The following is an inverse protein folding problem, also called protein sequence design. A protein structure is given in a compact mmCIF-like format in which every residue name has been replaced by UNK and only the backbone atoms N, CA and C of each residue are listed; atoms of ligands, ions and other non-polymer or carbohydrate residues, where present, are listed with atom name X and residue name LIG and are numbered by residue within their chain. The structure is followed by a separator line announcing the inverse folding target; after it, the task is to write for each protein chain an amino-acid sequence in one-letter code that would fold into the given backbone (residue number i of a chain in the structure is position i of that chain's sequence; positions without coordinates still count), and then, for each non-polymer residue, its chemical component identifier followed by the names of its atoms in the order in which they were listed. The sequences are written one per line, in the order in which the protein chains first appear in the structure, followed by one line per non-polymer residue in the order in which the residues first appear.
data_IF_204033721125
#
_entry.id   IF_204033721125
#
_cell.length_a   1.000
_cell.length_b   1.000
_cell.length_c   1.000
_cell.angle_alpha   90.00
_cell.angle_beta   90.00
_cell.angle_gamma   90.00
#
_symmetry.space_group_name_H-M   'P 1'
#
loop_
_entity.id
_entity.type
_entity.pdbx_description
1 polymer ?
#
# COMPACT_ATOMS: atom_id res chain seq x y z
N UNK A 1 -6.13 22.95 -0.32
CA UNK A 1 -5.49 21.65 -0.68
C UNK A 1 -5.45 21.44 -2.57
N UNK A 2 -6.37 21.74 -3.43
CA UNK A 2 -6.35 22.03 -4.91
C UNK A 2 -5.23 22.46 -5.63
N UNK A 3 -4.94 23.55 -5.11
CA UNK A 3 -3.75 24.49 -5.85
C UNK A 3 -2.81 24.18 -5.58
N UNK A 4 -2.35 23.41 -4.39
CA UNK A 4 -0.99 22.92 -4.37
C UNK A 4 -1.37 21.65 -5.22
N UNK A 5 -2.26 20.66 -5.48
CA UNK A 5 -2.40 19.75 -6.48
C UNK A 5 -2.14 19.84 -7.55
N UNK A 6 -2.66 21.07 -8.13
CA UNK A 6 -2.35 21.95 -9.66
C UNK A 6 -1.01 21.88 -9.68
N UNK A 7 0.10 23.07 -8.71
CA UNK A 7 1.35 23.31 -8.42
C UNK A 7 2.07 21.80 -8.88
N UNK A 8 1.92 20.68 -8.35
CA UNK A 8 2.36 19.50 -8.96
C UNK A 8 2.16 19.53 -10.34
N UNK A 9 1.16 19.40 -10.49
CA UNK A 9 0.62 18.80 -11.99
C UNK A 9 1.52 20.10 -13.06
N UNK A 10 2.13 21.45 -12.75
CA UNK A 10 2.14 22.34 -13.35
C UNK A 10 4.25 22.47 -13.33
N UNK A 11 4.66 21.65 -12.58
CA UNK A 11 5.92 21.48 -11.78
C UNK A 11 6.42 20.08 -12.32
N UNK A 12 5.36 19.16 -13.17
CA UNK A 12 5.56 18.05 -13.61
C UNK A 12 5.49 18.20 -15.47
N UNK A 13 5.05 19.03 -15.99
CA UNK A 13 4.54 19.61 -17.10
C UNK A 13 5.90 19.57 -18.11
N UNK A 14 6.46 20.71 -18.00
CA UNK A 14 7.82 20.90 -18.35
C UNK A 14 8.87 19.52 -19.17
N UNK A 15 8.70 18.67 -18.02
CA UNK A 15 9.91 17.50 -18.47
C UNK A 15 9.13 16.73 -18.58
N UNK A 16 7.71 16.65 -18.62
CA UNK A 16 7.05 15.55 -19.58
C UNK A 16 7.01 16.09 -20.74
N UNK A 17 6.89 17.43 -21.33
CA UNK A 17 6.66 17.62 -22.54
C UNK A 17 8.20 17.23 -23.38
N UNK A 18 9.49 17.64 -22.58
CA UNK A 18 10.48 17.01 -22.32
C UNK A 18 10.86 15.42 -22.60
N UNK A 19 9.69 14.78 -22.77
CA UNK A 19 10.18 13.41 -22.90
C UNK A 19 10.71 12.20 -21.60
N UNK A 20 10.56 13.41 -20.50
CA UNK A 20 10.86 12.14 -19.15
C UNK A 20 9.89 11.52 -18.72
N UNK A 21 10.05 10.45 -18.35
CA UNK A 21 9.19 9.20 -17.43
C UNK A 21 8.86 10.27 -16.32
N UNK A 22 7.52 9.44 -15.55
CA UNK A 22 7.60 9.64 -14.33
C UNK A 22 8.25 8.97 -13.32
N UNK A 23 9.05 7.80 -13.90
CA UNK A 23 9.72 7.35 -13.13
C UNK A 23 11.33 8.04 -13.28
N UNK A 24 11.78 9.10 -14.26
CA UNK A 24 12.43 9.54 -14.12
C UNK A 24 12.40 10.97 -13.17
N UNK A 25 11.18 11.60 -12.95
CA UNK A 25 10.79 12.63 -12.23
C UNK A 25 10.56 12.29 -10.42
N UNK A 26 10.59 10.87 -10.45
CA UNK A 26 10.55 10.57 -8.85
C UNK A 26 11.49 9.68 -8.54
N UNK A 27 12.71 9.51 -9.31
CA UNK A 27 14.06 9.17 -8.42
C UNK A 27 14.43 10.15 -7.78
N UNK A 28 14.29 9.67 -6.01
CA UNK A 28 14.85 10.75 -5.36
C UNK A 28 16.35 11.45 -4.74
N UNK A 29 16.90 10.77 -5.75
CA UNK A 29 18.38 11.65 -6.16
C UNK A 29 18.31 12.35 -7.61
N UNK A 30 16.98 12.21 -8.74
CA UNK A 30 17.03 13.31 -9.53
C UNK A 30 15.88 14.06 -9.56
N UNK A 31 14.69 13.94 -8.43
CA UNK A 31 13.56 14.47 -8.71
C UNK A 31 13.90 16.39 -9.14
N UNK A 32 13.35 16.57 -10.10
CA UNK A 32 13.56 18.59 -10.33
C UNK A 32 13.32 19.17 -8.59
N UNK A 33 14.30 19.95 -8.60
CA UNK A 33 13.45 20.85 -7.04
C UNK A 33 12.02 21.60 -6.80
N UNK A 34 11.73 22.21 -7.90
CA UNK A 34 10.65 22.82 -8.06
C UNK A 34 9.29 21.56 -8.00
N UNK A 35 9.39 20.34 -8.18
CA UNK A 35 8.02 19.29 -8.01
C UNK A 35 8.72 18.79 -6.61
N UNK A 36 9.81 18.92 -5.72
CA UNK A 36 10.13 18.49 -4.71
C UNK A 36 9.41 19.53 -3.88
N UNK A 37 9.45 20.79 -3.85
CA UNK A 37 8.50 22.10 -3.51
C UNK A 37 6.93 22.23 -3.79
N UNK A 38 7.22 21.50 -4.54
CA UNK A 38 5.36 21.29 -4.94
C UNK A 38 5.07 20.32 -4.10
N UNK A 39 5.43 19.26 -4.06
CA UNK A 39 4.90 18.24 -3.14
C UNK A 39 4.88 18.54 -1.17
N UNK A 40 6.40 19.55 -0.98
CA UNK A 40 6.35 19.92 0.65
C UNK A 40 5.30 20.83 0.74
N UNK A 41 4.66 21.50 -0.12
CA UNK A 41 3.66 22.29 -0.10
C UNK A 41 2.35 21.53 -0.23
N UNK A 42 2.40 20.52 -0.84
CA UNK A 42 0.87 19.70 -0.38
C UNK A 42 0.94 18.83 0.41
N UNK A 43 1.74 18.89 0.88
CA UNK A 43 2.08 17.74 2.04
C UNK A 43 1.58 18.09 3.39
N UNK A 44 1.81 20.16 3.11
CA UNK A 44 1.65 20.44 4.51
C UNK A 44 0.16 20.68 4.40
N UNK A 45 -0.76 21.10 2.99
CA UNK A 45 -2.04 20.95 2.80
C UNK A 45 -2.67 20.31 3.60
N UNK A 46 -2.19 18.65 3.01
CA UNK A 46 -3.14 17.29 3.21
C UNK A 46 -2.54 17.57 4.93
N UNK A 47 -1.60 17.65 5.46
CA UNK A 47 -1.51 17.28 6.74
C UNK A 47 -2.18 18.47 7.54
N UNK A 48 -2.34 19.52 7.43
CA UNK A 48 -3.36 20.63 7.67
C UNK A 48 -5.09 19.78 7.76
N UNK A 49 -4.79 19.32 6.84
CA UNK A 49 -6.41 18.73 6.68
C UNK A 49 -6.69 17.52 7.90
N UNK A 50 -5.83 16.91 8.14
CA UNK A 50 -5.86 15.67 9.15
C UNK A 50 -6.30 16.85 10.25
N UNK A 51 -5.14 17.77 10.89
CA UNK A 51 -5.26 18.19 12.35
C UNK A 51 -4.51 19.56 12.13
N UNK A 52 -4.47 20.73 12.86
CA UNK A 52 -4.33 21.90 13.10
C UNK A 52 -2.78 22.19 13.11
N UNK A 53 -2.79 21.14 14.09
CA UNK A 53 -0.85 20.33 15.05
C UNK A 53 0.07 20.39 13.64
N UNK A 54 1.12 20.28 13.10
CA UNK A 54 1.96 19.73 12.55
C UNK A 54 2.99 18.23 13.17
N UNK A 55 3.00 17.16 12.56
CA UNK A 55 3.45 16.04 12.40
C UNK A 55 5.24 16.67 13.04
N UNK A 56 5.71 16.04 13.59
CA UNK A 56 7.47 15.89 14.01
C UNK A 56 8.10 14.96 13.06
N UNK A 57 7.16 13.85 12.73
CA UNK A 57 8.24 12.96 12.05
C UNK A 57 6.97 11.48 11.69
N UNK A 58 7.47 10.83 10.80
CA UNK A 58 6.64 10.20 9.66
C UNK A 58 5.60 9.21 10.85
N UNK A 59 6.72 8.95 11.98
CA UNK A 59 6.23 8.07 13.17
C UNK A 59 4.98 8.16 13.22
N UNK A 60 4.78 9.50 13.97
CA UNK A 60 3.77 10.40 14.65
C UNK A 60 2.35 10.41 13.74
N UNK A 61 2.91 10.55 12.40
CA UNK A 61 1.88 10.63 11.19
C UNK A 61 1.43 9.35 10.77
N UNK A 62 1.60 8.45 10.39
CA UNK A 62 1.44 6.96 10.95
C UNK A 62 0.57 6.34 12.34
N UNK A 63 0.79 6.96 13.41
CA UNK A 63 0.26 6.68 14.57
C UNK A 63 -1.15 7.41 14.17
N UNK A 64 -1.46 8.14 13.97
CA UNK A 64 -2.27 9.35 13.74
C UNK A 64 -3.24 8.52 12.96
N UNK A 65 -2.79 8.17 12.16
CA UNK A 65 -3.29 7.74 10.97
C UNK A 65 -4.01 6.43 11.26
N UNK A 66 -3.80 5.84 12.11
CA UNK A 66 -3.98 4.62 12.34
C UNK A 66 -4.99 4.66 13.29
N UNK A 67 -4.97 5.40 14.30
CA UNK A 67 -5.98 5.88 15.31
C UNK A 67 -7.12 6.32 14.61
N UNK A 68 -7.52 6.83 13.67
CA UNK A 68 -8.13 7.97 12.83
C UNK A 68 -9.23 6.72 12.07
N UNK A 69 -7.67 5.75 11.35
CA UNK A 69 -8.76 4.42 10.89
C UNK A 69 -9.19 3.83 11.83
N UNK A 70 -9.44 2.99 12.71
CA UNK A 70 -9.58 2.37 13.92
C UNK A 70 -10.86 2.78 14.52
N UNK A 71 -11.20 4.33 14.67
CA UNK A 71 -12.58 5.10 14.68
C UNK A 71 -13.72 4.79 13.66
N UNK A 72 -12.72 4.78 11.97
CA UNK A 72 -13.83 4.32 11.41
C UNK A 72 -14.21 3.04 10.76
N UNK A 73 -13.23 2.16 11.24
CA UNK A 73 -13.33 0.68 10.72
C UNK A 73 -14.46 -0.07 12.12
N UNK A 74 -13.98 0.70 13.33
CA UNK A 74 -14.79 -0.19 14.47
C UNK A 74 -16.35 0.04 14.19
N UNK A 75 -17.11 1.09 13.43
CA UNK A 75 -18.53 0.86 13.34
C UNK A 75 -18.96 -0.42 12.04
N UNK A 76 -17.72 -0.53 11.84
CA UNK A 76 -17.97 -1.94 10.28
C UNK A 76 -17.82 -3.48 11.41
N UNK A 77 -16.68 -3.20 12.37
CA UNK A 77 -16.48 -4.67 13.15
C UNK A 77 -17.44 -4.80 13.81
N UNK A 78 -18.50 -4.05 14.09
CA UNK A 78 -19.41 -3.91 15.28
C UNK A 78 -20.73 -5.53 14.89
N UNK A 79 -20.29 -6.09 14.09
CA UNK A 79 -21.28 -7.31 13.74
C UNK A 79 -20.29 -8.92 14.68
N UNK A 80 -19.54 -8.58 15.40
CA UNK A 80 -19.54 -9.66 16.72
C UNK A 80 -20.77 -10.16 17.70
N UNK A 81 -21.45 -11.49 16.74
CA UNK A 81 -21.92 -12.32 17.47
C UNK A 81 -21.49 -12.29 18.71
N UNK A 82 -22.21 -12.82 20.07
CA UNK A 82 -21.37 -13.26 20.96
C UNK A 82 -20.63 -14.47 21.40
N UNK A 83 -19.35 -14.31 21.91
CA UNK A 83 -18.19 -15.26 21.65
C UNK A 83 -18.89 -16.35 23.01
N UNK A 84 -19.49 -17.54 21.93
CA UNK A 84 -19.35 -18.72 22.33
C UNK A 84 -18.54 -19.44 22.93
N UNK A 85 -18.38 -20.00 24.25
CA UNK A 85 -17.09 -20.73 24.65
C UNK A 85 -16.57 -21.74 23.27
N UNK A 86 -15.21 -21.87 23.50
CA UNK A 86 -14.02 -22.64 22.33
C UNK A 86 -14.12 -24.18 22.73
N UNK A 87 -15.00 -25.18 22.31
CA UNK A 87 -14.26 -26.28 23.09
C UNK A 87 -12.86 -26.87 22.13
N UNK A 88 -11.58 -27.01 22.74
CA UNK A 88 -10.74 -27.66 22.65
C UNK A 88 -10.62 -28.21 21.19
N UNK A 89 -9.92 -28.26 19.80
CA UNK A 89 -9.47 -28.68 18.67
C UNK A 89 -8.85 -29.77 19.13
N UNK A 90 -8.89 -30.82 17.86
CA UNK A 90 -8.39 -31.93 18.01
C UNK A 90 -6.97 -31.70 17.36
N UNK A 91 -5.66 -32.42 17.72
CA UNK A 91 -4.37 -31.97 17.38
C UNK A 91 -4.21 -32.69 16.16
N UNK A 92 -3.77 -32.64 15.35
CA UNK A 92 -3.52 -32.69 13.62
C UNK A 92 -2.13 -32.89 13.77
N UNK A 93 -1.66 -33.72 13.65
CA UNK A 93 -0.53 -34.06 13.35
C UNK A 93 0.92 -33.23 12.51
N UNK A 94 1.85 -32.70 12.65
CA UNK A 94 2.62 -32.44 11.16
C UNK A 94 2.60 -33.20 9.88
N UNK A 95 3.18 -34.64 10.02
CA UNK A 95 3.03 -35.24 9.34
C UNK A 95 2.28 -35.14 8.11
N UNK A 96 0.87 -35.10 8.38
CA UNK A 96 -0.36 -34.87 7.47
C UNK A 96 0.05 -33.67 6.85
N UNK A 97 0.62 -32.75 7.43
CA UNK A 97 0.69 -31.19 6.29
C UNK A 97 1.65 -31.17 6.09
N UNK A 98 3.08 -32.26 6.36
CA UNK A 98 3.91 -32.29 5.06
C UNK A 98 3.47 -33.11 4.04
N UNK A 99 2.93 -33.93 3.98
CA UNK A 99 2.18 -35.31 2.99
C UNK A 99 1.20 -34.13 1.73
N UNK A 100 0.93 -33.29 2.48
CA UNK A 100 -0.28 -32.41 1.89
C UNK A 100 0.55 -31.58 0.96
N UNK A 101 1.72 -31.00 1.45
CA UNK A 101 2.23 -29.97 0.72
C UNK A 101 3.00 -30.54 -0.56
N UNK A 102 3.73 -32.18 -0.27
CA UNK A 102 4.13 -32.46 -1.38
C UNK A 102 3.27 -32.93 -2.22
N UNK A 103 2.72 -33.60 -2.25
CA UNK A 103 0.89 -33.95 -3.09
C UNK A 103 0.83 -32.49 -3.89
N UNK A 104 0.57 -31.61 -3.71
CA UNK A 104 0.48 -30.11 -4.45
C UNK A 104 0.98 -29.55 -5.11
N UNK A 105 2.42 -29.44 -4.60
CA UNK A 105 3.60 -29.51 -5.29
C UNK A 105 3.89 -30.51 -6.67
N UNK A 106 4.05 -31.51 -6.56
CA UNK A 106 3.94 -32.10 -7.69
C UNK A 106 3.07 -32.10 -8.97
N UNK A 107 1.66 -31.39 -8.46
CA UNK A 107 0.43 -30.89 -8.83
C UNK A 107 1.17 -29.52 -9.74
N UNK A 108 1.42 -29.11 -9.61
CA UNK A 108 1.95 -27.35 -10.07
C UNK A 108 3.00 -28.05 -11.05
N UNK A 109 3.74 -28.87 -10.66
CA UNK A 109 5.18 -28.92 -11.66
C UNK A 109 4.28 -29.73 -13.10
N UNK A 110 3.25 -30.55 -13.42
CA UNK A 110 2.51 -31.07 -14.44
C UNK A 110 2.00 -30.23 -15.33
N UNK A 111 2.20 -28.73 -14.79
CA UNK A 111 0.85 -28.09 -15.32
C UNK A 111 2.03 -27.16 -16.15
N UNK A 112 3.41 -27.17 -16.26
CA UNK A 112 4.03 -25.96 -17.27
C UNK A 112 4.86 -26.92 -18.25
N UNK A 113 4.14 -27.60 -18.78
CA UNK A 113 4.33 -28.02 -20.51
C UNK A 113 4.10 -26.68 -21.38
N UNK A 114 5.01 -25.86 -22.43
CA UNK A 114 4.50 -24.88 -23.21
C UNK A 114 4.20 -25.48 -24.37
N UNK A 115 3.12 -25.28 -25.09
CA UNK A 115 2.41 -25.79 -26.09
C UNK A 115 3.31 -25.70 -27.31
N UNK A 116 3.66 -26.58 -28.41
CA UNK A 116 4.35 -26.26 -29.63
C UNK A 116 4.34 -25.13 -30.58
N UNK A 117 4.91 -24.03 -30.55
CA UNK A 117 4.80 -23.39 -31.95
C UNK A 117 4.27 -23.87 -33.17
N UNK A 118 3.36 -23.11 -33.62
CA UNK A 118 2.46 -23.80 -34.97
C UNK A 118 3.44 -23.30 -36.16
N UNK A 119 3.90 -23.60 -36.95
CA UNK A 119 4.72 -23.62 -38.09
C UNK A 119 3.71 -23.56 -39.50
#
# INVERSE_FOLDING_TARGET
MEKAAQAVLDARKPHIDGGASLADLYDPLAMPTELLKAHRALDHAVDKSYRQAPFANDRERVEYLFALYEKLAAPLATSTKPKRPRKKAPKTNLGDYVQAQAEAAHHYFVMEEPAPPEG
#
